data_IF_074082021412
#
_entry.id   IF_074082021412
#
_cell.length_a   1.000
_cell.length_b   1.000
_cell.length_c   1.000
_cell.angle_alpha   90.00
_cell.angle_beta   90.00
_cell.angle_gamma   90.00
#
_symmetry.space_group_name_H-M   'P 1'
#
loop_
_entity.id
_entity.type
_entity.pdbx_description
1 polymer ?
#
# COMPACT_ATOMS: atom_id res chain seq x y z
N UNK A 1 -5.53 -59.44 28.43
CA UNK A 1 -4.91 -58.25 28.31
C UNK A 1 -5.11 -57.41 27.34
N UNK A 2 -4.97 -56.40 27.28
CA UNK A 2 -5.20 -55.52 26.26
C UNK A 2 -3.51 -55.72 25.73
N UNK A 3 -3.16 -55.48 24.82
CA UNK A 3 -2.02 -55.63 24.12
C UNK A 3 -1.17 -54.35 24.38
N UNK A 4 -0.44 -54.19 25.57
CA UNK A 4 0.11 -52.54 25.77
C UNK A 4 0.96 -52.19 24.69
N UNK A 5 1.66 -53.35 23.40
CA UNK A 5 2.12 -52.63 22.37
C UNK A 5 0.67 -51.83 21.23
N UNK A 6 -0.12 -52.55 21.32
CA UNK A 6 -1.00 -51.78 20.49
C UNK A 6 -1.48 -50.70 21.22
N UNK A 7 -1.73 -50.67 22.47
CA UNK A 7 -2.29 -49.08 23.04
C UNK A 7 -0.72 -47.99 22.84
N UNK A 8 -0.16 -48.23 22.82
CA UNK A 8 0.94 -47.33 22.50
C UNK A 8 1.70 -46.39 21.30
N UNK A 9 1.35 -47.56 20.18
CA UNK A 9 1.13 -47.38 18.51
C UNK A 9 -0.21 -46.56 18.49
N UNK A 10 -1.19 -46.49 19.02
CA UNK A 10 -2.74 -46.24 18.77
C UNK A 10 -2.62 -44.65 19.75
N UNK A 11 -1.36 -44.68 20.66
CA UNK A 11 -1.53 -43.39 21.39
C UNK A 11 -0.80 -42.09 20.45
N UNK A 12 0.80 -42.81 20.00
CA UNK A 12 1.59 -42.36 19.08
C UNK A 12 1.04 -41.59 18.13
N UNK A 13 0.12 -42.89 17.12
CA UNK A 13 -0.70 -41.69 16.26
C UNK A 13 -1.88 -41.04 16.79
N UNK A 14 -1.80 -41.05 17.57
CA UNK A 14 -3.14 -39.98 18.00
C UNK A 14 -3.00 -38.75 18.22
N UNK A 15 -1.25 -38.69 18.99
CA UNK A 15 -0.35 -37.64 19.31
C UNK A 15 0.02 -37.03 17.95
N UNK A 16 0.45 -37.24 17.04
CA UNK A 16 1.12 -37.20 15.47
C UNK A 16 -0.12 -36.48 15.12
N UNK A 17 -1.34 -37.32 14.68
CA UNK A 17 -2.63 -36.74 14.23
C UNK A 17 -3.27 -35.10 14.47
N UNK A 18 -2.87 -35.53 15.59
CA UNK A 18 -3.11 -34.14 16.70
C UNK A 18 -2.65 -32.95 16.44
N UNK A 19 -1.58 -33.34 16.15
CA UNK A 19 -0.15 -32.25 16.19
C UNK A 19 -0.31 -31.65 14.53
N UNK A 20 -0.26 -32.54 13.38
CA UNK A 20 -0.58 -32.50 11.83
C UNK A 20 -1.62 -31.32 12.18
N UNK A 21 -3.25 -31.76 12.91
CA UNK A 21 -4.32 -31.18 12.46
C UNK A 21 -3.87 -29.73 13.41
N UNK A 22 -3.54 -29.49 14.41
CA UNK A 22 -3.17 -28.25 15.01
C UNK A 22 -2.71 -27.53 14.08
N UNK A 23 -1.00 -28.20 13.75
CA UNK A 23 -0.79 -27.34 12.91
C UNK A 23 -1.34 -26.43 11.25
N UNK A 24 -1.73 -27.63 10.63
CA UNK A 24 -3.05 -27.44 9.65
C UNK A 24 -3.74 -26.21 10.06
N UNK A 25 -4.91 -26.56 10.81
CA UNK A 25 -5.57 -25.45 11.25
C UNK A 25 -4.78 -24.25 11.79
N UNK A 26 -3.74 -24.26 12.41
CA UNK A 26 -3.10 -22.93 12.51
C UNK A 26 -2.49 -22.25 11.47
N UNK A 27 -1.55 -22.67 10.58
CA UNK A 27 -1.30 -22.23 9.28
C UNK A 27 -2.38 -22.09 8.08
N UNK A 28 -3.63 -22.65 7.81
CA UNK A 28 -4.58 -22.07 7.34
C UNK A 28 -5.34 -20.94 7.84
N UNK A 29 -5.14 -20.54 9.14
CA UNK A 29 -5.63 -19.31 9.89
C UNK A 29 -5.01 -18.24 9.65
N UNK A 30 -3.51 -18.50 9.86
CA UNK A 30 -2.67 -17.54 9.38
C UNK A 30 -2.39 -16.89 7.85
N UNK A 31 -2.62 -17.89 7.20
CA UNK A 31 -2.58 -17.60 5.61
C UNK A 31 -4.03 -16.97 5.19
N UNK A 32 -4.81 -17.78 6.20
CA UNK A 32 -6.36 -16.35 5.32
C UNK A 32 -6.12 -14.65 6.12
N UNK A 33 -5.55 -14.96 7.18
CA UNK A 33 -5.31 -13.75 7.66
C UNK A 33 -4.31 -12.76 7.08
N UNK A 34 -3.18 -13.23 6.71
CA UNK A 34 -2.25 -12.75 5.42
C UNK A 34 -2.68 -12.33 4.27
N UNK A 35 -3.63 -12.90 3.54
CA UNK A 35 -4.32 -12.87 2.54
C UNK A 35 -5.38 -11.66 2.31
N UNK A 36 -6.09 -11.48 3.65
CA UNK A 36 -6.96 -10.59 3.66
C UNK A 36 -6.50 -9.23 3.74
N UNK A 37 -5.04 -9.47 4.48
CA UNK A 37 -3.70 -8.02 4.73
C UNK A 37 -3.66 -7.69 3.29
N UNK A 38 -3.32 -8.61 2.35
CA UNK A 38 -2.64 -8.33 1.04
C UNK A 38 -3.88 -8.08 0.20
N UNK A 39 -4.80 -8.56 0.28
CA UNK A 39 -6.00 -8.35 -0.31
C UNK A 39 -6.43 -6.39 0.38
N UNK A 40 -6.40 -6.34 1.32
CA UNK A 40 -6.15 -4.44 1.84
C UNK A 40 -5.05 -3.97 1.18
N UNK A 41 -4.06 -3.92 1.38
CA UNK A 41 -3.17 -3.56 0.63
C UNK A 41 -3.62 -3.21 -0.87
N UNK A 42 -3.64 -4.50 -1.74
CA UNK A 42 -4.07 -4.32 -3.06
C UNK A 42 -5.42 -3.28 -3.06
N UNK A 43 -6.16 -3.32 -2.75
CA UNK A 43 -7.61 -2.46 -2.69
C UNK A 43 -6.72 -0.74 -2.07
N UNK A 44 -5.98 -0.35 -1.49
CA UNK A 44 -5.48 0.40 -1.39
C UNK A 44 -4.70 1.26 -2.31
N UNK A 45 -3.87 0.34 -3.08
CA UNK A 45 -3.25 0.58 -3.82
C UNK A 45 -3.99 1.25 -4.94
N UNK A 46 -4.80 0.31 -5.67
CA UNK A 46 -6.23 0.70 -6.24
C UNK A 46 -7.10 1.99 -6.50
N UNK A 47 -7.08 2.27 -5.07
CA UNK A 47 -7.73 3.24 -4.59
C UNK A 47 -7.17 4.45 -4.54
N UNK A 48 -5.94 4.55 -4.44
CA UNK A 48 -5.05 5.83 -4.64
C UNK A 48 -4.75 5.89 -6.13
N UNK A 49 -4.60 5.21 -6.68
CA UNK A 49 -4.57 5.11 -8.34
C UNK A 49 -5.57 5.90 -8.84
N UNK A 50 -7.10 5.37 -8.68
CA UNK A 50 -8.22 6.22 -8.82
C UNK A 50 -8.21 7.38 -8.37
N UNK A 51 -8.11 7.79 -7.55
CA UNK A 51 -8.14 8.90 -6.50
C UNK A 51 -7.45 9.79 -7.50
N UNK A 52 -6.00 9.24 -8.15
CA UNK A 52 -4.97 10.76 -8.20
C UNK A 52 -5.85 10.93 -10.00
N UNK A 53 -6.42 9.49 -10.62
CA UNK A 53 -6.89 10.15 -11.60
C UNK A 53 -8.19 11.04 -11.85
N UNK A 54 -8.95 10.87 -10.44
CA UNK A 54 -9.90 11.81 -10.56
C UNK A 54 -9.27 13.50 -10.29
N UNK A 55 -8.54 13.29 -9.61
CA UNK A 55 -7.95 14.51 -8.95
C UNK A 55 -7.39 15.09 -10.34
N UNK A 56 -6.51 14.79 -11.09
CA UNK A 56 -5.54 14.80 -12.46
C UNK A 56 -6.83 15.55 -13.24
N UNK A 57 -8.15 15.09 -13.29
CA UNK A 57 -8.97 15.26 -14.21
C UNK A 57 -9.90 16.68 -13.68
N UNK A 58 -10.15 16.28 -12.52
CA UNK A 58 -10.79 17.89 -11.80
C UNK A 58 -10.09 18.49 -12.22
N UNK A 59 -8.66 18.89 -12.10
CA UNK A 59 -7.54 19.52 -11.84
C UNK A 59 -7.20 20.54 -13.39
N UNK A 60 -7.29 19.66 -14.61
CA UNK A 60 -7.38 19.95 -15.62
C UNK A 60 -8.81 20.60 -15.94
N UNK A 61 -9.73 20.17 -15.58
CA UNK A 61 -11.20 21.35 -16.17
C UNK A 61 -11.28 22.30 -15.16
N UNK A 62 -10.77 22.61 -14.12
CA UNK A 62 -10.63 23.63 -13.03
C UNK A 62 -9.57 24.48 -13.68
N UNK A 63 -8.45 24.02 -14.14
CA UNK A 63 -7.08 25.06 -15.01
C UNK A 63 -8.19 25.45 -16.28
N UNK A 64 -8.49 24.89 -17.26
CA UNK A 64 -9.19 24.96 -18.09
C UNK A 64 -10.33 25.94 -18.20
N UNK A 65 -11.43 25.72 -17.24
CA UNK A 65 -11.94 27.00 -17.03
C UNK A 65 -11.82 28.13 -16.51
N UNK A 66 -10.76 28.11 -15.62
CA UNK A 66 -9.78 29.37 -15.31
C UNK A 66 -9.09 30.38 -16.18
N UNK A 67 -8.47 29.18 -17.06
CA UNK A 67 -7.67 29.79 -18.27
C UNK A 67 -8.85 30.63 -19.57
N UNK A 68 -10.02 29.93 -19.40
CA UNK A 68 -11.08 30.95 -20.38
C UNK A 68 -11.77 32.22 -19.59
N UNK A 69 -11.77 31.75 -18.24
CA UNK A 69 -12.34 33.25 -17.66
C UNK A 69 -11.26 34.24 -17.72
N UNK A 70 -9.90 34.32 -17.26
CA UNK A 70 -8.92 34.99 -17.41
C UNK A 70 -8.70 35.14 -18.73
N UNK A 71 -9.07 34.91 -19.69
CA UNK A 71 -8.26 35.37 -20.80
C UNK A 71 -9.86 36.30 -21.71
N UNK A 72 -11.06 35.71 -20.87
CA UNK A 72 -12.49 36.64 -21.19
C UNK A 72 -12.20 38.39 -20.83
N UNK A 73 -11.82 37.52 -19.24
CA UNK A 73 -11.51 39.34 -18.79
C UNK A 73 -10.80 40.58 -18.92
N UNK A 74 -9.62 39.38 -19.41
CA UNK A 74 -8.29 40.15 -20.28
C UNK A 74 -8.72 41.11 -21.34
N UNK A 75 -9.60 40.31 -21.92
CA UNK A 75 -9.99 40.58 -23.70
C UNK A 75 -10.91 41.76 -23.32
N UNK A 76 -11.82 41.71 -22.46
CA UNK A 76 -12.47 42.99 -21.67
C UNK A 76 -12.24 43.85 -21.04
N UNK A 77 -11.16 43.97 -20.30
CA UNK A 77 -10.56 44.78 -19.53
C UNK A 77 -9.40 45.68 -20.13
N UNK A 78 -8.82 45.08 -21.36
CA UNK A 78 -8.06 45.77 -22.31
C UNK A 78 -9.07 46.46 -23.62
N UNK A 79 -9.96 45.93 -23.88
CA UNK A 79 -10.61 47.36 -24.82
C UNK A 79 -11.28 47.74 -23.90
N UNK A 80 -11.80 48.15 -22.52
CA UNK A 80 -12.20 48.92 -22.16
C UNK A 80 -11.18 50.07 -21.26
N UNK A 81 -9.65 49.52 -21.19
CA UNK A 81 -8.79 50.31 -20.60
C UNK A 81 -8.13 50.97 -22.02
N UNK A 82 -8.09 50.51 -23.07
CA UNK A 82 -7.45 51.12 -24.40
C UNK A 82 -8.57 52.24 -24.67
N UNK A 83 -10.14 52.06 -24.80
CA UNK A 83 -10.80 53.13 -25.21
C UNK A 83 -10.56 54.42 -24.15
N UNK A 84 -10.02 54.58 -22.80
CA UNK A 84 -9.96 55.33 -22.17
C UNK A 84 -8.64 56.05 -22.17
N UNK A 85 -7.58 55.16 -22.34
CA UNK A 85 -6.41 55.16 -21.85
C UNK A 85 -5.51 54.34 -23.27
N UNK A 86 -4.97 54.78 -24.54
CA UNK A 86 -4.24 53.84 -25.17
C UNK A 86 -3.13 53.02 -25.06
N UNK A 87 -2.24 53.58 -24.33
CA UNK A 87 -0.96 52.56 -23.65
C UNK A 87 -1.22 51.73 -22.74
N UNK A 88 -2.45 51.71 -22.39
CA UNK A 88 -2.82 50.61 -20.95
C UNK A 88 -2.36 49.47 -21.56
N UNK A 89 -3.16 48.93 -22.32
CA UNK A 89 -2.50 47.45 -23.32
C UNK A 89 -1.28 47.39 -23.17
N UNK A 90 -0.09 48.14 -23.54
CA UNK A 90 1.71 47.71 -23.18
C UNK A 90 1.65 47.20 -21.82
N UNK A 91 1.20 48.05 -20.79
CA UNK A 91 1.25 48.15 -19.12
C UNK A 91 0.72 46.73 -18.60
N UNK A 92 -0.89 46.52 -19.38
CA UNK A 92 -1.41 44.80 -19.22
C UNK A 92 -0.40 43.69 -19.73
N UNK A 93 -0.09 43.92 -21.02
CA UNK A 93 1.20 42.33 -21.37
C UNK A 93 2.30 42.90 -20.63
N UNK A 94 3.01 43.94 -20.37
CA UNK A 94 3.95 44.06 -19.52
C UNK A 94 4.14 43.54 -18.42
N UNK A 95 3.03 43.39 -17.62
CA UNK A 95 2.72 43.04 -16.25
C UNK A 95 2.47 41.40 -16.34
N UNK A 96 1.43 41.24 -17.06
CA UNK A 96 0.74 39.52 -17.05
C UNK A 96 2.12 39.21 -17.40
N UNK A 97 3.29 39.54 -18.50
CA UNK A 97 4.17 38.59 -18.72
C UNK A 97 5.72 38.17 -17.26
N UNK A 98 5.44 39.40 -16.72
CA UNK A 98 5.91 39.49 -15.30
C UNK A 98 5.55 38.35 -14.04
N UNK A 99 4.22 38.73 -14.41
CA UNK A 99 3.54 37.26 -13.46
C UNK A 99 3.50 36.00 -13.70
N UNK A 100 3.86 35.41 -15.25
CA UNK A 100 3.99 34.26 -16.14
C UNK A 100 5.23 34.24 -15.45
N UNK A 101 6.09 34.57 -16.04
CA UNK A 101 7.82 34.29 -16.14
C UNK A 101 8.20 34.14 -14.06
N UNK A 102 7.32 34.89 -13.08
CA UNK A 102 7.91 34.99 -11.90
C UNK A 102 6.87 33.81 -11.15
N UNK A 103 5.56 33.79 -11.13
CA UNK A 103 4.66 33.14 -10.08
C UNK A 103 4.41 31.49 -10.74
N UNK A 104 3.99 31.89 -12.26
CA UNK A 104 3.15 30.52 -12.89
C UNK A 104 4.37 29.42 -12.44
N UNK A 105 5.58 29.80 -12.66
CA UNK A 105 6.86 29.14 -12.89
C UNK A 105 7.21 28.78 -11.83
N UNK A 106 7.09 29.34 -10.61
CA UNK A 106 7.45 28.85 -9.21
C UNK A 106 6.31 27.88 -8.75
N UNK A 107 4.66 28.55 -8.81
CA UNK A 107 3.70 27.99 -8.54
C UNK A 107 3.66 26.06 -9.16
N UNK A 108 4.20 26.41 -10.03
CA UNK A 108 4.11 25.06 -10.90
C UNK A 108 5.41 24.20 -10.39
N UNK A 109 6.36 24.62 -10.44
CA UNK A 109 7.56 23.48 -9.94
C UNK A 109 7.99 23.13 -8.38
N UNK A 110 7.22 24.21 -7.22
CA UNK A 110 6.46 23.70 -6.06
C UNK A 110 5.68 22.64 -6.26
N UNK A 111 4.52 22.76 -7.33
CA UNK A 111 3.45 21.91 -7.15
C UNK A 111 4.14 20.31 -7.39
N UNK A 112 4.88 20.31 -8.91
CA UNK A 112 5.47 19.22 -9.45
C UNK A 112 6.08 18.17 -8.33
N UNK A 113 6.55 19.41 -7.19
CA UNK A 113 7.62 18.60 -6.39
C UNK A 113 7.12 18.17 -5.20
N UNK A 114 5.87 18.66 -4.89
CA UNK A 114 4.89 18.00 -3.71
C UNK A 114 4.48 16.73 -4.27
N UNK A 115 3.80 17.27 -5.34
CA UNK A 115 3.19 15.51 -6.12
C UNK A 115 3.82 14.72 -6.05
N UNK A 116 5.16 14.78 -6.69
CA UNK A 116 6.13 13.78 -6.28
C UNK A 116 6.26 12.88 -5.43
N UNK A 117 6.99 14.03 -4.82
CA UNK A 117 7.05 13.53 -3.07
C UNK A 117 6.09 13.00 -2.41
N UNK A 118 4.62 13.30 -2.68
CA UNK A 118 3.66 12.67 -1.59
C UNK A 118 3.39 11.12 -2.52
N UNK A 119 4.11 11.20 -3.99
CA UNK A 119 3.91 10.25 -4.53
C UNK A 119 5.10 8.79 -4.43
N UNK A 120 6.25 9.36 -4.15
CA UNK A 120 7.10 8.62 -3.69
C UNK A 120 7.08 8.29 -2.00
N UNK A 121 6.39 9.48 -1.59
CA UNK A 121 6.39 8.63 0.13
C UNK A 121 5.27 7.27 0.05
N UNK A 122 3.89 7.33 -0.61
CA UNK A 122 3.12 6.63 -0.85
C UNK A 122 3.74 5.46 -1.32
N UNK A 123 4.04 5.42 -2.35
CA UNK A 123 4.87 4.17 -3.10
C UNK A 123 5.71 3.48 -1.94
N UNK A 124 6.82 4.23 -1.40
CA UNK A 124 7.80 3.60 -0.43
C UNK A 124 7.35 3.11 0.91
N UNK A 125 5.94 3.48 1.44
CA UNK A 125 5.34 3.12 2.16
C UNK A 125 4.51 2.25 2.07
N UNK A 126 4.02 1.88 1.05
CA UNK A 126 3.32 0.57 0.28
C UNK A 126 4.18 -0.53 0.25
N UNK A 127 5.23 0.10 -0.14
CA UNK A 127 6.47 -0.87 -0.42
C UNK A 127 7.02 -1.73 0.82
N UNK A 128 7.33 -1.04 1.59
CA UNK A 128 7.94 -0.98 3.19
C UNK A 128 6.54 -2.16 3.65
N UNK A 129 5.32 -1.84 3.69
CA UNK A 129 4.43 -2.85 4.96
C UNK A 129 4.28 -4.35 3.40
N UNK A 130 4.30 -4.03 2.16
CA UNK A 130 4.10 -5.50 1.60
C UNK A 130 5.99 -6.35 1.72
N UNK A 131 7.20 -5.75 2.07
CA UNK A 131 7.98 -6.45 2.42
C UNK A 131 7.60 -6.68 3.92
N UNK A 132 6.85 -5.96 4.67
CA UNK A 132 7.34 -6.81 6.41
C UNK A 132 6.18 -7.83 6.22
N UNK A 133 4.73 -7.83 5.03
CA UNK A 133 3.44 -8.59 5.76
C UNK A 133 4.33 -10.05 5.12
N UNK A 134 5.42 -10.04 3.80
CA UNK A 134 6.17 -11.14 3.23
C UNK A 134 7.08 -11.53 4.60
N UNK A 135 7.83 -10.67 5.22
CA UNK A 135 8.90 -11.61 5.92
C UNK A 135 7.68 -12.13 7.59
N UNK A 136 7.17 -11.15 7.78
CA UNK A 136 5.94 -11.87 8.72
C UNK A 136 5.64 -13.38 8.37
N UNK A 137 5.10 -13.41 7.38
CA UNK A 137 4.20 -14.84 7.05
C UNK A 137 5.48 -15.73 6.99
N UNK A 138 6.45 -15.37 6.62
CA UNK A 138 7.77 -16.45 5.90
C UNK A 138 8.21 -16.88 8.09
N UNK A 139 7.77 -15.69 8.89
CA UNK A 139 8.54 -16.14 9.83
C UNK A 139 7.51 -17.29 10.35
N UNK A 140 6.11 -16.99 10.17
CA UNK A 140 5.25 -17.78 10.92
C UNK A 140 5.38 -19.28 10.02
N UNK A 141 5.71 -19.50 9.00
CA UNK A 141 5.92 -20.78 8.37
C UNK A 141 6.91 -21.40 8.90
N UNK A 142 8.08 -20.97 9.13
CA UNK A 142 9.51 -21.15 9.44
C UNK A 142 9.11 -21.64 11.13
N UNK A 143 8.07 -20.61 12.18
CA UNK A 143 7.98 -21.20 13.28
C UNK A 143 7.63 -22.45 13.44
N UNK A 144 5.99 -22.93 12.20
CA UNK A 144 5.14 -23.56 12.80
C UNK A 144 6.03 -25.30 11.92
N UNK A 145 7.36 -25.12 11.10
CA UNK A 145 7.72 -25.85 10.95
C UNK A 145 9.31 -26.03 11.81
N UNK A 146 9.61 -25.31 12.82
CA UNK A 146 10.00 -25.44 14.04
C UNK A 146 9.12 -26.20 15.43
N UNK A 147 8.30 -25.67 15.71
CA UNK A 147 7.03 -26.60 16.01
C UNK A 147 7.16 -27.90 16.03
N UNK A 148 6.81 -28.27 14.92
CA UNK A 148 6.94 -29.68 14.35
C UNK A 148 8.29 -30.65 14.92
N UNK A 149 9.05 -30.01 14.58
CA UNK A 149 10.43 -30.38 14.54
C UNK A 149 10.80 -30.31 16.27
N UNK A 150 10.36 -29.84 17.08
CA UNK A 150 10.21 -30.13 18.26
C UNK A 150 9.61 -30.90 19.03
N UNK A 151 8.24 -31.15 18.65
CA UNK A 151 7.16 -32.22 18.83
C UNK A 151 7.94 -33.23 18.30
N UNK A 152 8.14 -33.92 16.95
CA UNK A 152 8.86 -34.91 16.36
C UNK A 152 10.52 -35.52 17.94
N UNK A 153 10.88 -34.09 18.04
CA UNK A 153 12.10 -34.70 18.74
C UNK A 153 11.71 -35.15 20.63
N UNK A 154 10.43 -34.61 21.03
CA UNK A 154 9.56 -34.87 22.10
C UNK A 154 9.12 -36.24 22.10
N UNK A 155 8.22 -36.61 20.94
CA UNK A 155 7.49 -37.89 20.79
C UNK A 155 8.66 -38.83 20.46
N UNK A 156 9.66 -38.39 20.02
CA UNK A 156 10.93 -39.65 19.90
C UNK A 156 11.43 -40.07 21.61
N UNK A 157 12.01 -39.13 22.41
CA UNK A 157 12.27 -39.24 23.47
C UNK A 157 11.66 -40.29 24.62
N UNK A 158 9.90 -39.57 24.24
CA UNK A 158 9.33 -40.24 25.12
C UNK A 158 9.32 -42.01 24.82
N UNK A 159 9.32 -42.08 22.97
CA UNK A 159 9.00 -43.51 23.08
C UNK A 159 10.19 -44.13 23.27
N UNK A 160 11.65 -43.48 23.61
CA UNK A 160 12.57 -44.14 24.39
C UNK A 160 12.88 -44.84 25.84
N UNK A 161 11.72 -44.02 26.30
CA UNK A 161 12.23 -43.58 27.98
C UNK A 161 10.75 -45.27 28.31
N UNK A 162 9.96 -45.05 27.02
CA UNK A 162 9.01 -46.61 27.33
C UNK A 162 9.55 -47.75 27.07
N UNK A 163 10.16 -47.67 25.94
CA UNK A 163 11.00 -48.72 25.87
C UNK A 163 11.85 -49.25 26.87
N UNK A 164 12.53 -48.78 27.93
CA UNK A 164 13.51 -48.84 29.03
C UNK A 164 12.89 -49.02 29.73
N UNK A 165 11.57 -49.28 30.20
CA UNK A 165 10.64 -49.77 31.48
C UNK A 165 10.25 -50.71 31.11
#
# INVERSE_FOLDING_TARGET
MIDKTDYVKNAQKAVNDGMETFLNWGNAAIDNTFSMYEQGIAARDTNIAEARKQFQELESNLTQKWENQKEQFKSMTIELSQAYWPESKQLMEQAEKLYQDNIDEVVKKNREMLESNIDNSLKSNLGLEKKWVAQLRENYARGSENLRKQFDTLVSQAAESTATK
#
